data_IF_902414505417
#
_entry.id   IF_902414505417
#
_cell.length_a   1.000
_cell.length_b   1.000
_cell.length_c   1.000
_cell.angle_alpha   90.00
_cell.angle_beta   90.00
_cell.angle_gamma   90.00
#
_symmetry.space_group_name_H-M   'P 1'
#
loop_
_entity.id
_entity.type
_entity.pdbx_description
1 polymer ?
#
# COMPACT_ATOMS: atom_id res chain seq x y z
N UNK A 1 -11.63 -3.19 -19.32
CA UNK A 1 -11.75 -3.20 -17.48
C UNK A 1 -10.49 -2.32 -17.46
N UNK A 2 -10.72 -1.59 -16.58
CA UNK A 2 -9.29 -0.86 -15.77
C UNK A 2 -7.76 -1.05 -15.37
N UNK A 3 -7.62 -2.55 -14.66
CA UNK A 3 -6.78 -3.52 -14.25
C UNK A 3 -6.02 -4.18 -15.51
N UNK A 4 -6.65 -4.50 -17.06
CA UNK A 4 -5.99 -5.12 -17.69
C UNK A 4 -5.75 -4.14 -19.42
N UNK A 5 -5.78 -2.35 -18.86
CA UNK A 5 -4.75 -2.01 -19.78
C UNK A 5 -3.24 -1.87 -19.94
N UNK A 6 -2.55 -1.95 -21.29
CA UNK A 6 -1.60 -2.06 -21.49
C UNK A 6 -0.76 -0.58 -20.97
N UNK A 7 0.20 -0.91 -20.66
CA UNK A 7 1.37 0.10 -20.16
C UNK A 7 1.83 0.26 -18.42
N UNK A 8 1.08 -0.61 -18.12
CA UNK A 8 1.63 -0.45 -16.63
C UNK A 8 1.36 -1.62 -16.01
N UNK A 9 1.84 -2.53 -15.49
CA UNK A 9 2.32 -3.92 -14.65
C UNK A 9 0.96 -3.73 -13.96
N UNK A 10 0.71 -4.93 -13.16
CA UNK A 10 -0.12 -5.38 -11.77
C UNK A 10 0.58 -4.48 -10.64
N UNK A 11 1.55 -4.92 -10.15
CA UNK A 11 2.68 -4.50 -9.28
C UNK A 11 2.56 -3.19 -9.30
N UNK A 12 2.99 -2.62 -10.53
CA UNK A 12 2.84 -0.84 -10.42
C UNK A 12 1.56 0.15 -10.13
N UNK A 13 0.57 -0.83 -10.67
CA UNK A 13 -0.92 -0.18 -10.15
C UNK A 13 -1.34 -0.38 -8.72
N UNK A 14 -1.23 -1.37 -8.48
CA UNK A 14 -1.40 -1.49 -6.63
C UNK A 14 -0.34 -0.54 -5.86
N UNK A 15 1.08 -0.29 -6.09
CA UNK A 15 1.63 0.77 -5.44
C UNK A 15 0.52 2.25 -5.77
N UNK A 16 -0.05 2.87 -7.10
CA UNK A 16 -0.73 3.19 -7.11
C UNK A 16 -1.92 4.01 -6.59
N UNK A 17 -2.61 2.61 -6.40
CA UNK A 17 -3.76 2.00 -5.37
C UNK A 17 -3.17 2.70 -3.56
N UNK A 18 -2.19 2.03 -3.29
CA UNK A 18 -1.68 2.41 -2.01
C UNK A 18 -1.48 3.95 -1.91
N UNK A 19 -0.64 4.60 -3.05
CA UNK A 19 -0.24 6.32 -2.18
C UNK A 19 -1.66 7.13 -2.99
N UNK A 20 -2.36 6.29 -3.61
CA UNK A 20 -4.08 7.16 -3.78
C UNK A 20 -4.77 7.01 -2.34
N UNK A 21 -5.01 6.46 -2.02
CA UNK A 21 -5.31 5.74 -0.74
C UNK A 21 -4.86 6.53 0.70
N UNK A 22 -3.42 6.15 0.62
CA UNK A 22 -2.73 7.11 1.80
C UNK A 22 -2.76 8.97 1.54
N UNK A 23 -2.56 9.29 0.34
CA UNK A 23 -2.97 10.41 0.23
C UNK A 23 -4.23 11.27 0.53
N UNK A 24 -5.46 10.33 0.26
CA UNK A 24 -6.57 10.81 0.75
C UNK A 24 -7.44 10.43 1.94
N UNK A 25 -6.25 9.81 2.84
CA UNK A 25 -6.78 9.36 4.07
C UNK A 25 -7.87 8.01 4.26
N UNK A 26 -7.61 7.49 2.95
CA UNK A 26 -8.98 5.94 2.91
C UNK A 26 -8.14 4.86 3.68
N UNK A 27 -8.19 5.37 4.88
CA UNK A 27 -7.38 3.97 5.71
C UNK A 27 -8.12 2.67 5.08
N UNK A 28 -9.42 2.33 5.34
CA UNK A 28 -9.73 0.96 4.87
C UNK A 28 -9.56 0.19 3.35
N UNK A 29 -9.25 1.15 2.54
CA UNK A 29 -9.00 1.14 1.27
C UNK A 29 -7.58 0.82 1.64
N UNK A 30 -6.80 1.89 1.92
CA UNK A 30 -5.43 1.20 1.91
C UNK A 30 -4.78 0.01 2.59
N UNK A 31 -5.61 -0.63 3.39
CA UNK A 31 -5.34 -1.87 3.94
C UNK A 31 -5.41 -2.81 3.08
N UNK A 32 -6.25 -2.91 2.10
CA UNK A 32 -7.08 -3.87 0.85
C UNK A 32 -5.71 -3.59 0.00
N UNK A 33 -5.57 -2.27 -0.37
CA UNK A 33 -4.68 -2.49 -1.69
C UNK A 33 -3.30 -2.70 -0.90
N UNK A 34 -3.11 -2.45 0.26
CA UNK A 34 -1.83 -2.74 0.98
C UNK A 34 -1.29 -4.60 0.68
N UNK A 35 -2.46 -5.17 1.30
CA UNK A 35 -2.06 -6.69 1.01
C UNK A 35 -2.01 -7.01 -0.34
N UNK A 36 -2.85 -6.50 -0.91
CA UNK A 36 -2.96 -6.70 -2.48
C UNK A 36 -1.12 -6.46 -2.84
N UNK A 37 -0.77 -5.57 -2.46
CA UNK A 37 0.42 -4.84 -2.99
C UNK A 37 1.41 -5.88 -2.48
N UNK A 38 1.62 -6.27 -1.43
CA UNK A 38 2.07 -7.69 -0.92
C UNK A 38 2.21 -9.05 -1.46
N UNK A 39 1.33 -9.06 -1.57
CA UNK A 39 0.60 -10.40 -2.94
C UNK A 39 1.31 -10.11 -4.22
N UNK A 40 1.54 -8.91 -4.79
CA UNK A 40 1.89 -8.59 -6.43
C UNK A 40 3.67 -8.00 -5.99
N UNK A 41 4.27 -8.49 -5.00
CA UNK A 41 5.64 -8.63 -4.67
C UNK A 41 6.23 -7.29 -4.31
N UNK A 42 5.61 -6.45 -3.56
CA UNK A 42 6.29 -5.32 -3.03
C UNK A 42 6.60 -6.30 -1.73
N UNK A 43 7.76 -5.49 -1.30
CA UNK A 43 8.06 -6.06 0.03
C UNK A 43 7.39 -4.50 1.25
N UNK A 44 7.67 -5.25 2.49
CA UNK A 44 7.39 -4.63 3.73
C UNK A 44 8.06 -2.92 3.38
N UNK A 45 9.12 -2.79 3.37
CA UNK A 45 9.98 -1.96 3.13
C UNK A 45 9.74 -0.88 2.35
N UNK A 46 9.86 -1.28 0.78
CA UNK A 46 9.42 -0.74 -0.27
C UNK A 46 8.76 0.16 -0.07
N UNK A 47 7.50 -0.63 0.36
CA UNK A 47 6.00 0.11 0.45
C UNK A 47 5.98 1.28 1.70
N UNK A 48 6.48 1.23 2.86
CA UNK A 48 7.29 2.35 3.87
C UNK A 48 7.50 3.19 3.60
N UNK A 49 8.78 3.02 2.70
CA UNK A 49 9.44 3.90 1.74
C UNK A 49 8.98 4.89 0.94
N UNK A 50 7.87 4.39 0.38
CA UNK A 50 6.83 5.14 -0.53
C UNK A 50 6.11 5.88 0.65
N UNK A 51 5.23 5.50 1.35
CA UNK A 51 4.62 6.21 2.36
C UNK A 51 5.55 7.08 3.39
N UNK A 52 6.74 6.92 3.44
CA UNK A 52 7.54 8.26 4.08
C UNK A 52 7.65 8.87 3.18
N UNK A 53 7.63 8.82 2.14
CA UNK A 53 8.52 9.88 0.46
C UNK A 53 6.81 10.98 0.75
N UNK A 54 5.55 10.65 1.10
CA UNK A 54 4.36 10.78 1.16
C UNK A 54 4.60 12.30 2.12
N UNK A 55 5.18 12.52 2.81
CA UNK A 55 5.51 13.59 3.98
C UNK A 55 5.46 14.81 3.60
N UNK A 56 6.65 14.59 2.03
CA UNK A 56 6.79 15.99 1.47
C UNK A 56 5.99 16.79 0.31
N UNK A 57 4.66 15.60 0.19
CA UNK A 57 4.17 16.06 -0.51
C UNK A 57 2.45 15.82 -0.48
N UNK A 58 2.12 15.12 0.64
CA UNK A 58 0.95 15.49 1.63
C UNK A 58 0.98 15.61 2.96
N UNK A 59 1.88 16.07 3.28
CA UNK A 59 2.01 16.18 4.82
C UNK A 59 2.27 14.92 5.88
N UNK A 60 3.25 15.43 6.96
CA UNK A 60 3.35 14.28 8.13
C UNK A 60 2.11 13.80 8.70
N UNK A 61 0.64 14.51 8.58
CA UNK A 61 -0.35 13.64 9.26
C UNK A 61 -1.22 12.55 8.68
N UNK A 62 -1.48 12.70 7.32
CA UNK A 62 -1.81 11.20 6.29
C UNK A 62 -0.57 10.71 6.68
N UNK A 63 0.48 10.65 6.03
CA UNK A 63 1.94 9.86 6.27
C UNK A 63 2.06 8.70 7.00
N UNK A 64 1.83 9.48 7.99
CA UNK A 64 1.56 8.74 9.44
C UNK A 64 0.56 7.93 9.63
N UNK A 65 -0.66 8.39 9.72
CA UNK A 65 -1.73 7.50 9.38
C UNK A 65 -1.48 6.79 8.71
N UNK A 66 -1.59 6.85 7.52
CA UNK A 66 -0.93 5.40 6.51
C UNK A 66 0.32 4.40 7.57
N UNK A 67 0.98 4.86 7.66
CA UNK A 67 2.51 3.66 8.42
C UNK A 67 1.61 3.21 9.39
N UNK A 68 0.84 3.70 10.09
CA UNK A 68 0.17 3.03 11.25
C UNK A 68 -0.53 1.97 10.54
N UNK A 69 -1.81 2.17 9.66
CA UNK A 69 -2.49 1.26 8.80
C UNK A 69 -1.19 0.32 7.91
N UNK A 70 -0.35 0.17 7.77
CA UNK A 70 0.32 -0.61 7.14
C UNK A 70 1.25 -1.36 7.82
N UNK A 71 1.92 -0.63 9.25
CA UNK A 71 2.17 -1.46 10.16
C UNK A 71 1.41 -2.50 10.95
N UNK A 72 -0.17 -2.29 11.00
CA UNK A 72 -1.36 -3.36 10.93
C UNK A 72 -1.41 -4.58 10.56
N UNK A 73 -1.39 -4.09 8.92
CA UNK A 73 -1.36 -5.18 8.06
C UNK A 73 -0.58 -5.72 7.88
N UNK A 74 0.58 -5.30 8.17
CA UNK A 74 2.26 -6.46 7.94
C UNK A 74 2.09 -7.34 8.35
N UNK A 75 1.24 -7.34 10.11
CA UNK A 75 1.48 -8.04 11.25
C UNK A 75 0.23 -9.05 11.19
N UNK A 76 -0.58 -8.80 10.20
CA UNK A 76 -1.90 -9.62 9.91
C UNK A 76 -0.90 -10.29 8.96
N UNK A 77 -0.83 -9.64 7.87
CA UNK A 77 -0.27 -10.93 6.83
C UNK A 77 0.96 -12.04 7.00
N UNK A 78 1.71 -11.14 8.09
CA UNK A 78 2.80 -12.49 8.67
C UNK A 78 1.99 -13.42 9.48
N UNK A 79 0.71 -12.95 10.47
CA UNK A 79 0.21 -14.20 10.89
C UNK A 79 -0.93 -15.37 9.96
N UNK A 80 -0.75 -14.43 8.63
CA UNK A 80 -1.49 -15.14 7.63
C UNK A 80 -1.21 -16.66 7.83
N UNK A 81 -1.36 -18.51 7.93
CA UNK A 81 -1.05 -19.25 7.26
C UNK A 81 -0.21 -19.24 6.10
N UNK A 82 0.45 -19.82 5.88
CA UNK A 82 1.19 -19.75 3.99
C UNK A 82 0.00 -20.39 3.32
N UNK A 83 -1.01 -20.02 2.27
CA UNK A 83 -1.78 -20.48 1.67
C UNK A 83 -0.86 -21.68 1.21
N UNK A 84 -1.17 -22.61 0.96
CA UNK A 84 -0.49 -24.09 0.30
C UNK A 84 -0.73 -23.99 -0.92
#
# INVERSE_FOLDING_TARGET
MLWTRPGLDLKTRTLVCVISDAATGREPELAIHLRMALRQGWTEEELTEALIQLVGYVGAPFARDALLVASRVFGEMRAEPAKG
#
